data_IF_740436211500
#
_entry.id   IF_740436211500
#
_cell.length_a   1.000
_cell.length_b   1.000
_cell.length_c   1.000
_cell.angle_alpha   90.00
_cell.angle_beta   90.00
_cell.angle_gamma   90.00
#
_symmetry.space_group_name_H-M   'P 1'
#
loop_
_entity.id
_entity.type
_entity.pdbx_description
1 polymer ?
#
# COMPACT_ATOMS: atom_id res chain seq x y z
N UNK A 1 5.21 -23.15 -31.64
CA UNK A 1 5.52 -23.17 -30.55
C UNK A 1 5.55 -21.66 -30.10
N UNK A 2 4.31 -21.83 -29.24
CA UNK A 2 3.64 -20.06 -28.61
C UNK A 2 4.20 -20.12 -27.36
N UNK A 3 5.03 -19.33 -27.22
CA UNK A 3 5.85 -18.36 -25.93
C UNK A 3 5.27 -17.65 -25.39
N UNK A 4 4.33 -17.77 -24.71
CA UNK A 4 3.39 -16.41 -23.91
C UNK A 4 4.37 -15.67 -22.75
N UNK A 5 4.49 -14.66 -23.51
CA UNK A 5 5.71 -13.73 -23.03
C UNK A 5 4.44 -12.90 -21.89
N UNK A 6 4.46 -13.03 -20.57
CA UNK A 6 3.59 -11.90 -19.82
C UNK A 6 4.65 -11.00 -19.61
N UNK A 7 3.94 -9.64 -19.68
CA UNK A 7 4.34 -8.29 -19.53
C UNK A 7 5.01 -8.16 -18.27
N UNK A 8 5.78 -7.34 -17.75
CA UNK A 8 6.00 -6.98 -16.45
C UNK A 8 5.19 -5.89 -16.23
N UNK A 9 5.50 -5.45 -14.82
CA UNK A 9 5.15 -4.14 -14.38
C UNK A 9 5.45 -2.85 -15.13
N UNK A 10 4.62 -1.84 -15.64
CA UNK A 10 5.24 -0.84 -16.61
C UNK A 10 5.66 -1.74 -17.55
N UNK A 11 5.09 -2.68 -18.55
CA UNK A 11 5.21 -2.96 -19.85
C UNK A 11 3.99 -2.05 -20.52
N UNK A 12 4.27 -2.05 -21.56
CA UNK A 12 2.98 -1.39 -22.58
C UNK A 12 2.19 -2.58 -22.56
N UNK A 13 0.76 -2.55 -23.00
CA UNK A 13 -0.01 -3.48 -23.19
C UNK A 13 -1.32 -3.04 -24.34
N UNK A 14 -1.87 -4.03 -24.36
CA UNK A 14 -3.57 -4.40 -25.25
C UNK A 14 -5.04 -4.44 -24.34
N UNK A 15 -4.26 -5.19 -23.65
CA UNK A 15 -5.28 -6.08 -22.59
C UNK A 15 -4.78 -6.85 -21.28
N UNK A 16 -5.62 -6.77 -20.56
CA UNK A 16 -5.34 -7.21 -19.30
C UNK A 16 -4.89 -9.08 -19.26
N UNK A 17 -4.96 -9.63 -20.35
CA UNK A 17 -4.73 -11.12 -20.56
C UNK A 17 -3.21 -10.99 -20.93
N UNK A 18 -2.23 -10.03 -21.23
CA UNK A 18 -0.85 -10.06 -21.60
C UNK A 18 0.01 -9.47 -20.21
N UNK A 19 -1.10 -8.98 -19.09
CA UNK A 19 0.20 -8.79 -18.15
C UNK A 19 0.59 -9.56 -16.90
N UNK A 20 1.64 -9.80 -16.30
CA UNK A 20 2.09 -11.27 -15.55
C UNK A 20 0.94 -10.91 -14.50
N UNK A 21 0.07 -12.01 -14.17
CA UNK A 21 -0.82 -11.40 -12.92
C UNK A 21 0.28 -12.61 -11.23
N UNK A 22 0.91 -11.78 -10.96
CA UNK A 22 1.78 -11.96 -9.89
C UNK A 22 0.56 -12.15 -8.70
N UNK A 23 0.47 -12.64 -7.45
CA UNK A 23 0.06 -12.57 -6.29
C UNK A 23 -0.95 -11.86 -6.00
N UNK A 24 -1.14 -10.72 -7.16
CA UNK A 24 -2.15 -9.54 -6.77
C UNK A 24 -2.45 -9.20 -8.19
N UNK A 25 -3.69 -8.87 -8.40
CA UNK A 25 -4.20 -8.13 -9.56
C UNK A 25 -3.23 -7.10 -10.24
N UNK A 26 -3.06 -7.41 -11.67
CA UNK A 26 -2.32 -6.45 -12.61
C UNK A 26 -3.44 -5.95 -14.16
N UNK A 27 -3.73 -5.00 -14.07
CA UNK A 27 -4.55 -4.21 -15.11
C UNK A 27 -3.48 -4.10 -16.76
N UNK A 28 -4.66 -4.14 -17.46
CA UNK A 28 -3.57 -2.84 -18.81
C UNK A 28 -4.76 -1.74 -18.62
N UNK A 29 -4.08 -0.92 -18.42
CA UNK A 29 -5.01 0.32 -17.83
C UNK A 29 -3.81 1.60 -18.11
N UNK A 30 -3.89 2.64 -18.30
CA UNK A 30 -3.56 3.78 -18.57
C UNK A 30 -2.45 4.29 -16.39
N UNK A 31 -1.41 4.68 -16.94
CA UNK A 31 -0.62 5.15 -15.82
C UNK A 31 -0.32 6.72 -15.49
N UNK A 32 -0.80 7.40 -16.43
CA UNK A 32 -0.64 8.74 -16.60
C UNK A 32 0.98 9.28 -17.07
N UNK A 33 1.51 8.60 -17.13
CA UNK A 33 3.08 8.54 -18.04
C UNK A 33 2.90 8.32 -19.37
N UNK A 34 2.96 10.03 -19.58
CA UNK A 34 2.80 10.46 -21.37
C UNK A 34 4.28 9.22 -22.12
N UNK A 35 5.23 8.87 -21.67
CA UNK A 35 6.10 8.96 -22.23
C UNK A 35 6.33 7.09 -22.47
N UNK A 36 5.93 6.84 -21.88
CA UNK A 36 5.26 4.88 -22.18
C UNK A 36 4.58 4.40 -23.32
N UNK A 37 3.53 5.35 -23.24
CA UNK A 37 2.45 4.67 -24.04
C UNK A 37 1.18 5.35 -23.82
N UNK A 38 0.18 4.70 -24.32
CA UNK A 38 -1.12 4.57 -23.57
C UNK A 38 -2.10 3.97 -22.45
N UNK A 39 -0.95 2.50 -22.47
CA UNK A 39 -1.57 1.72 -21.30
C UNK A 39 -0.36 0.93 -21.40
N UNK A 40 -0.59 0.59 -20.11
CA UNK A 40 1.01 -0.32 -19.08
C UNK A 40 -0.20 -1.51 -18.27
N UNK A 41 0.80 -2.59 -17.83
CA UNK A 41 0.61 -3.29 -16.98
C UNK A 41 0.87 -2.42 -15.27
N UNK A 42 -0.39 -2.25 -15.35
CA UNK A 42 -0.16 -1.24 -13.88
C UNK A 42 -0.84 -2.51 -12.47
N UNK A 43 -0.88 -1.36 -11.21
CA UNK A 43 -1.53 -1.98 -9.87
C UNK A 43 -2.75 -1.42 -9.89
N UNK A 44 -3.36 -1.95 -9.19
CA UNK A 44 -5.14 -1.08 -8.60
C UNK A 44 -4.59 -0.64 -7.59
N UNK A 45 -5.63 0.20 -6.71
CA UNK A 45 -4.99 1.01 -5.27
C UNK A 45 -4.74 -0.26 -4.53
N UNK A 46 -3.87 -0.16 -4.17
CA UNK A 46 -3.16 -0.87 -2.61
C UNK A 46 -2.06 -2.28 -3.24
N UNK A 47 -1.90 -2.20 -4.81
CA UNK A 47 -1.16 -3.47 -5.43
C UNK A 47 0.14 -2.96 -4.77
N UNK A 48 1.16 -3.59 -4.12
CA UNK A 48 2.68 -3.65 -4.37
C UNK A 48 3.04 -2.83 -5.06
N UNK A 49 4.07 -2.23 -5.71
CA UNK A 49 4.53 -1.29 -6.61
C UNK A 49 6.20 -1.65 -6.40
N UNK A 50 6.10 -2.14 -4.95
CA UNK A 50 7.97 -1.80 -4.44
C UNK A 50 8.60 -1.33 -3.48
N UNK A 51 9.55 -1.24 -3.44
CA UNK A 51 10.03 -0.46 -2.37
C UNK A 51 10.60 1.16 -2.75
N UNK A 52 10.02 1.94 -3.30
CA UNK A 52 9.97 3.23 -4.28
C UNK A 52 11.42 3.62 -4.79
N UNK A 53 11.81 2.26 -6.38
CA UNK A 53 12.69 2.70 -7.12
C UNK A 53 11.96 4.25 -7.81
N UNK A 54 13.04 4.40 -8.61
CA UNK A 54 13.13 5.68 -9.86
C UNK A 54 11.90 5.59 -10.73
N UNK A 55 11.34 3.81 -10.68
CA UNK A 55 10.08 3.85 -11.54
C UNK A 55 8.85 3.40 -10.80
N UNK A 56 8.93 3.43 -9.36
CA UNK A 56 7.95 2.50 -8.56
C UNK A 56 6.28 3.39 -9.04
N UNK A 57 6.35 4.67 -9.32
CA UNK A 57 5.14 5.39 -9.59
C UNK A 57 4.56 4.89 -10.45
N UNK A 58 5.20 4.86 -11.77
CA UNK A 58 4.64 4.33 -12.95
C UNK A 58 3.80 2.46 -13.55
N UNK A 59 4.09 1.87 -12.33
CA UNK A 59 3.62 0.44 -11.77
C UNK A 59 1.98 0.63 -11.23
N UNK A 60 1.47 1.89 -10.87
CA UNK A 60 0.36 2.52 -10.24
C UNK A 60 -0.82 2.57 -11.55
N UNK A 61 -1.90 2.18 -11.88
CA UNK A 61 -3.02 2.66 -12.62
C UNK A 61 -3.23 3.98 -12.16
N UNK A 62 -3.71 4.62 -13.27
CA UNK A 62 -4.50 6.20 -13.21
C UNK A 62 -3.66 7.23 -12.68
N UNK A 63 -4.03 8.13 -11.92
CA UNK A 63 -2.94 9.35 -11.23
C UNK A 63 -2.38 8.58 -10.19
N UNK A 64 -2.33 7.41 -9.84
CA UNK A 64 -1.94 6.79 -8.18
C UNK A 64 -0.17 6.99 -8.12
N UNK A 65 0.30 7.34 -7.12
CA UNK A 65 2.18 6.95 -7.02
C UNK A 65 2.24 5.60 -6.01
N UNK A 66 3.37 5.26 -6.37
CA UNK A 66 4.09 4.30 -4.72
C UNK A 66 4.36 5.10 -3.85
N UNK A 67 3.85 4.72 -2.87
CA UNK A 67 4.03 5.37 -1.34
C UNK A 67 4.41 4.38 -0.89
N UNK A 68 5.37 3.72 0.15
CA UNK A 68 5.71 3.00 1.02
C UNK A 68 6.00 1.90 0.15
N UNK A 69 5.43 1.52 -1.30
CA UNK A 69 5.88 0.56 -1.51
C UNK A 69 4.46 -0.17 -2.20
N UNK A 70 2.81 0.69 -1.92
CA UNK A 70 1.91 0.46 -2.51
C UNK A 70 1.12 1.07 -3.39
N UNK A 71 0.84 1.24 -4.41
CA UNK A 71 -0.13 2.39 -5.26
C UNK A 71 -1.51 2.76 -4.19
N UNK A 72 -1.17 4.53 -4.73
CA UNK A 72 -2.27 4.82 -3.91
C UNK A 72 -2.71 5.91 -3.97
N UNK A 73 -3.20 6.80 -3.99
CA UNK A 73 -3.80 8.31 -4.80
C UNK A 73 -3.02 9.37 -4.17
N UNK A 74 -2.28 10.27 -4.90
CA UNK A 74 -1.00 11.40 -4.26
C UNK A 74 -2.47 12.24 -3.44
N UNK A 75 -2.15 12.17 -2.18
CA UNK A 75 -3.01 13.48 -1.69
C UNK A 75 -4.15 12.44 -0.70
N UNK A 76 -4.25 11.26 -0.89
CA UNK A 76 -5.45 10.34 0.06
C UNK A 76 -5.47 10.71 1.15
N UNK A 77 -4.45 11.28 1.71
CA UNK A 77 -4.48 10.94 3.15
C UNK A 77 -4.70 10.12 4.04
N UNK A 78 -4.47 8.71 3.07
CA UNK A 78 -4.92 7.71 4.11
C UNK A 78 -3.14 7.47 5.01
N UNK A 79 -3.21 7.29 5.88
CA UNK A 79 -2.41 7.09 7.27
C UNK A 79 -2.00 6.01 7.47
N UNK A 80 -0.48 5.61 7.68
CA UNK A 80 -0.06 4.33 7.95
C UNK A 80 0.07 4.08 9.36
N UNK A 81 0.31 2.56 9.61
CA UNK A 81 0.45 2.60 11.62
C UNK A 81 2.13 3.53 11.99
N UNK A 82 1.04 3.82 13.12
CA UNK A 82 1.86 4.96 14.34
C UNK A 82 1.98 6.42 13.52
N UNK A 83 1.30 6.87 12.38
CA UNK A 83 0.42 8.28 12.11
C UNK A 83 -0.75 8.65 12.71
N UNK A 84 -0.55 10.06 13.42
CA UNK A 84 -1.86 10.43 13.75
C UNK A 84 -3.15 10.37 12.92
N UNK A 85 -4.61 10.02 13.60
CA UNK A 85 -5.53 10.51 13.01
C UNK A 85 -6.61 11.16 13.83
N UNK A 86 -7.70 11.58 13.26
CA UNK A 86 -8.96 11.57 13.28
C UNK A 86 -9.65 10.73 13.48
N UNK A 87 -10.26 9.97 12.57
CA UNK A 87 -11.06 9.25 12.35
C UNK A 87 -10.47 7.60 11.53
N UNK A 88 -11.12 6.63 11.42
CA UNK A 88 -11.03 5.27 11.24
C UNK A 88 -10.62 5.46 9.19
N UNK A 89 -10.92 6.47 8.85
CA UNK A 89 -11.96 6.51 7.26
C UNK A 89 -9.90 7.13 6.47
N UNK A 90 -9.08 7.66 7.54
CA UNK A 90 -7.91 7.93 7.33
C UNK A 90 -7.07 6.64 7.42
N UNK A 91 -7.02 5.84 8.25
CA UNK A 91 -5.88 4.73 8.38
C UNK A 91 -6.39 3.41 7.32
N UNK A 92 -5.56 3.42 6.56
CA UNK A 92 -5.14 2.26 5.62
C UNK A 92 -3.79 2.25 5.49
N UNK A 93 -3.67 0.38 6.09
CA UNK A 93 -2.49 -0.60 5.24
C UNK A 93 -3.22 -1.67 5.09
N UNK A 94 -2.04 -2.48 4.54
CA UNK A 94 -2.50 -4.19 3.45
C UNK A 94 -1.75 -4.71 4.02
N UNK A 95 -1.12 -4.72 5.39
CA UNK A 95 -0.92 -5.64 5.91
C UNK A 95 -1.65 -5.79 6.90
N UNK A 96 -2.58 -5.27 7.30
CA UNK A 96 -2.71 -5.10 8.66
C UNK A 96 -4.35 -3.77 8.94
N UNK A 97 -5.57 -4.67 9.51
CA UNK A 97 -6.72 -3.91 9.48
C UNK A 97 -6.02 -2.84 10.35
N UNK A 98 -6.45 -1.61 10.32
CA UNK A 98 -5.71 -0.37 11.07
C UNK A 98 -6.78 0.40 11.50
N UNK A 99 -7.44 1.33 12.54
CA UNK A 99 -8.11 1.66 12.99
C UNK A 99 -7.03 2.84 13.83
N UNK A 100 -8.42 4.50 14.22
CA UNK A 100 -8.11 5.12 14.24
C UNK A 100 -7.94 5.13 15.85
N UNK A 101 -7.51 4.47 16.80
CA UNK A 101 -7.33 4.26 18.20
C UNK A 101 -5.99 5.34 19.24
N UNK A 102 -6.61 4.82 20.43
CA UNK A 102 -5.51 5.38 21.47
C UNK A 102 -4.14 4.57 21.56
N UNK A 103 -2.73 5.02 21.29
CA UNK A 103 -1.79 3.93 21.02
C UNK A 103 -1.49 3.57 22.48
N UNK A 104 -0.09 2.79 23.23
CA UNK A 104 0.39 2.56 24.40
C UNK A 104 1.36 3.95 25.17
N UNK A 105 1.50 3.79 26.16
CA UNK A 105 1.66 4.75 27.23
C UNK A 105 2.58 5.94 26.63
N UNK A 106 3.54 5.77 25.59
CA UNK A 106 4.34 6.50 25.28
C UNK A 106 3.82 7.38 24.20
N UNK A 107 2.61 6.91 23.31
CA UNK A 107 1.76 7.76 22.49
C UNK A 107 1.20 8.88 23.07
N UNK A 108 1.28 9.12 24.39
CA UNK A 108 0.94 10.55 24.80
C UNK A 108 -0.77 10.65 25.02
N UNK A 109 -1.33 9.44 24.81
CA UNK A 109 -3.08 9.63 24.32
C UNK A 109 -3.23 10.08 23.20
N UNK A 110 -2.10 10.42 22.00
CA UNK A 110 -2.83 10.48 20.88
C UNK A 110 -3.22 9.85 20.08
N UNK A 111 -4.60 9.96 19.30
CA UNK A 111 -4.74 8.64 17.88
C UNK A 111 -3.84 8.98 16.90
N UNK A 112 -3.60 7.59 16.72
CA UNK A 112 -2.99 7.19 15.53
C UNK A 112 -3.41 5.87 14.61
N UNK A 113 -3.32 5.66 14.09
CA UNK A 113 -3.57 4.65 13.13
C UNK A 113 -2.67 3.52 14.01
N UNK A 114 -3.65 2.21 14.23
CA UNK A 114 -3.05 1.71 14.97
C UNK A 114 -3.73 0.14 14.89
N UNK A 115 -2.60 -0.85 15.18
CA UNK A 115 -3.32 -2.59 14.70
C UNK A 115 -3.90 -2.87 16.12
N UNK A 116 -5.11 -3.86 16.37
CA UNK A 116 -5.42 -4.59 17.54
C UNK A 116 -4.22 -5.37 18.06
N UNK A 117 -4.85 -5.76 19.13
CA UNK A 117 -3.98 -7.23 19.83
C UNK A 117 -3.45 -8.39 18.67
N UNK A 118 -2.20 -9.37 18.52
CA UNK A 118 -1.63 -10.14 17.78
C UNK A 118 -1.69 -9.54 15.91
N UNK A 119 -2.01 -8.73 16.11
CA UNK A 119 -1.41 -7.61 14.55
C UNK A 119 0.10 -7.50 14.62
N UNK A 120 0.40 -7.37 13.51
CA UNK A 120 2.10 -7.27 12.91
C UNK A 120 1.94 -5.61 13.33
N UNK A 121 3.27 -5.42 13.86
CA UNK A 121 3.82 -3.57 14.35
C UNK A 121 5.31 -3.60 14.12
N UNK A 122 5.68 -2.65 14.34
CA UNK A 122 7.41 -2.19 14.01
C UNK A 122 7.37 -1.36 14.98
N UNK A 123 6.75 -1.27 15.52
CA UNK A 123 6.89 0.24 16.90
C UNK A 123 5.88 0.02 17.69
N UNK A 124 5.72 0.63 18.67
CA UNK A 124 4.64 0.67 20.36
C UNK A 124 3.71 1.79 19.81
N UNK A 125 4.00 2.73 19.13
CA UNK A 125 3.16 3.53 18.44
C UNK A 125 2.07 2.94 17.04
N UNK A 126 2.35 1.43 16.39
CA UNK A 126 1.71 0.95 15.81
C UNK A 126 0.58 0.13 16.47
N UNK A 127 0.34 0.11 18.03
CA UNK A 127 -0.42 -0.92 18.67
C UNK A 127 -1.59 -0.25 19.67
N UNK A 128 -2.58 -0.52 19.04
CA UNK A 128 -3.81 0.45 19.77
C UNK A 128 -4.36 -0.48 21.49
N UNK A 129 -5.01 0.81 22.06
CA UNK A 129 -5.82 0.10 23.46
C UNK A 129 -4.28 -0.27 24.50
N UNK A 130 -3.44 1.21 24.45
CA UNK A 130 -2.37 0.25 25.22
C UNK A 130 -1.33 -0.79 25.34
N UNK A 131 -1.64 -1.05 24.16
CA UNK A 131 -0.60 -2.33 23.46
C UNK A 131 0.89 -1.87 23.13
N UNK A 132 1.85 -2.54 23.10
CA UNK A 132 3.22 -2.45 23.30
C UNK A 132 4.06 -3.58 21.83
N UNK A 133 4.33 -2.98 20.83
CA UNK A 133 4.53 -4.15 19.82
C UNK A 133 5.95 -4.93 20.25
N UNK A 134 5.76 -6.12 20.48
CA UNK A 134 6.48 -7.33 21.24
C UNK A 134 7.11 -8.20 19.85
N UNK A 135 7.77 -8.34 19.60
CA UNK A 135 8.17 -9.41 18.81
C UNK A 135 7.80 -9.77 17.80
N UNK A 136 7.60 -8.14 16.84
CA UNK A 136 6.51 -7.99 15.95
C UNK A 136 5.12 -7.70 16.02
N UNK A 137 4.55 -7.86 17.42
CA UNK A 137 3.14 -8.08 17.08
C UNK A 137 2.42 -7.42 18.02
N UNK A 138 1.65 -6.95 18.23
CA UNK A 138 0.98 -6.09 19.30
C UNK A 138 0.61 -7.05 20.66
N UNK A 139 0.86 -6.66 21.66
CA UNK A 139 0.82 -7.62 22.77
C UNK A 139 0.72 -6.75 23.95
N UNK A 140 0.07 -7.00 25.36
CA UNK A 140 0.07 -6.53 26.81
C UNK A 140 1.01 -6.62 27.37
#
# INVERSE_FOLDING_TARGET
AQTDFYLGLGAPCYTDLQCDQRDQPVYCADNQFDFDGGYNCCLGQFGFCGYGGQYADSYCCGSMVCADGYCNYPGSGLRQQGETCQNDIQCGSLRVFLTCGTVGPYGAGQRRCCAGVNSPCDSDDGCCDGAFCRYGSCQY
#
